data_IF_608496408855
#
_entry.id   IF_608496408855
#
_cell.length_a   1.000
_cell.length_b   1.000
_cell.length_c   1.000
_cell.angle_alpha   90.00
_cell.angle_beta   90.00
_cell.angle_gamma   90.00
#
_symmetry.space_group_name_H-M   'P 1'
#
loop_
_entity.id
_entity.type
_entity.pdbx_description
1 polymer ?
#
# COMPACT_ATOMS: atom_id res chain seq x y z
N UNK A 1 1.94 25.33 25.48
CA UNK A 1 2.78 24.12 24.36
C UNK A 1 3.80 24.33 23.91
N UNK A 2 5.10 23.40 24.11
CA UNK A 2 6.05 22.96 22.86
C UNK A 2 6.06 22.30 22.34
N UNK A 3 6.61 22.31 21.22
CA UNK A 3 7.28 21.51 20.09
C UNK A 3 8.78 21.44 19.59
N UNK A 4 9.24 20.26 20.31
CA UNK A 4 10.43 20.18 19.81
C UNK A 4 10.57 18.98 18.56
N UNK A 5 11.08 19.74 17.72
CA UNK A 5 11.84 19.17 16.56
C UNK A 5 12.82 18.33 16.69
N UNK A 6 12.96 16.58 15.88
CA UNK A 6 14.11 15.64 16.43
C UNK A 6 14.66 14.94 15.04
N UNK A 7 15.20 14.24 15.16
CA UNK A 7 15.52 12.86 14.34
C UNK A 7 15.48 11.90 14.84
N UNK A 8 14.45 10.93 14.41
CA UNK A 8 14.50 9.39 14.84
C UNK A 8 15.05 8.78 14.12
N UNK A 9 16.26 8.33 14.78
CA UNK A 9 16.59 6.87 14.20
C UNK A 9 17.33 6.30 15.01
N UNK A 10 17.75 4.62 14.98
CA UNK A 10 18.02 3.61 15.62
C UNK A 10 16.78 3.27 16.74
N UNK A 11 15.64 3.97 16.96
CA UNK A 11 14.21 3.71 17.89
C UNK A 11 14.57 4.75 18.48
N UNK A 12 15.48 5.97 18.68
CA UNK A 12 15.53 6.64 19.72
C UNK A 12 15.16 8.13 19.06
N UNK A 13 14.49 9.00 19.41
CA UNK A 13 14.37 10.37 19.24
C UNK A 13 15.49 11.08 19.71
N UNK A 14 16.05 11.84 18.59
CA UNK A 14 17.06 12.82 19.07
C UNK A 14 16.68 14.38 19.09
N UNK A 15 16.19 15.14 20.08
CA UNK A 15 15.84 16.48 19.90
C UNK A 15 16.82 17.33 18.87
N UNK A 16 16.50 18.45 18.44
CA UNK A 16 17.24 19.01 17.47
C UNK A 16 17.78 20.14 18.60
N UNK A 17 17.04 20.77 19.71
CA UNK A 17 17.61 20.97 20.67
C UNK A 17 17.76 20.56 22.28
N UNK A 18 18.38 21.17 23.34
CA UNK A 18 18.45 20.69 24.53
C UNK A 18 17.19 20.34 24.88
N UNK A 19 16.63 19.61 25.95
CA UNK A 19 15.44 19.48 26.65
C UNK A 19 16.33 19.38 28.03
N UNK A 20 14.97 20.15 29.06
CA UNK A 20 15.53 20.45 30.50
C UNK A 20 14.51 19.47 31.30
N UNK A 21 14.20 18.14 31.08
CA UNK A 21 12.94 17.12 31.58
C UNK A 21 13.13 16.32 32.69
N UNK A 22 13.00 15.76 33.28
CA UNK A 22 13.56 14.38 34.10
C UNK A 22 13.18 13.42 33.46
N UNK A 23 13.66 12.34 33.98
CA UNK A 23 13.46 10.64 33.13
C UNK A 23 12.11 10.44 33.29
N UNK A 24 11.62 9.56 32.66
CA UNK A 24 9.95 9.19 32.43
C UNK A 24 8.67 9.97 32.18
N UNK A 25 9.34 11.51 32.23
CA UNK A 25 8.40 12.46 31.33
C UNK A 25 7.54 12.27 30.89
N UNK A 26 6.47 12.06 30.43
CA UNK A 26 5.63 11.79 29.22
C UNK A 26 5.39 12.65 28.13
N UNK A 27 5.65 12.40 27.05
CA UNK A 27 5.52 12.85 25.89
C UNK A 27 4.09 12.51 24.57
N UNK A 28 4.43 13.43 23.59
CA UNK A 28 3.44 12.83 22.08
C UNK A 28 4.48 12.98 21.40
N UNK A 29 4.78 11.66 20.64
CA UNK A 29 4.93 11.68 19.23
C UNK A 29 4.63 11.73 17.97
N UNK A 30 4.99 12.95 17.48
CA UNK A 30 4.10 12.68 16.15
C UNK A 30 4.91 12.84 15.06
N UNK A 31 5.42 12.02 14.08
CA UNK A 31 5.57 12.04 12.86
C UNK A 31 5.34 13.15 11.86
N UNK A 32 5.60 13.82 10.91
CA UNK A 32 5.03 15.14 10.15
C UNK A 32 5.98 13.51 8.99
N UNK A 33 4.66 14.01 8.21
CA UNK A 33 5.07 13.12 6.92
C UNK A 33 5.72 14.54 6.34
N UNK A 34 7.03 14.59 5.82
CA UNK A 34 7.35 15.64 4.87
C UNK A 34 6.33 14.90 3.40
N UNK A 35 6.01 15.93 2.79
CA UNK A 35 5.31 15.52 1.51
C UNK A 35 6.82 14.65 0.69
N UNK A 36 7.34 13.82 0.74
CA UNK A 36 7.74 13.23 -0.23
C UNK A 36 7.36 13.72 -1.27
N UNK A 37 7.93 14.48 -2.19
CA UNK A 37 7.75 14.96 -3.66
C UNK A 37 8.17 13.24 -4.19
N UNK A 38 7.32 12.27 -3.96
CA UNK A 38 7.08 11.59 -4.88
C UNK A 38 6.19 12.30 -5.59
N UNK A 39 7.19 12.26 -6.86
CA UNK A 39 6.40 13.01 -8.15
C UNK A 39 5.38 11.97 -8.89
N UNK A 40 4.38 12.07 -8.57
CA UNK A 40 3.44 11.76 -9.17
C UNK A 40 3.75 12.12 -10.07
N UNK A 41 4.00 11.15 -11.10
CA UNK A 41 4.52 11.37 -12.70
C UNK A 41 3.20 11.01 -13.34
N UNK A 42 2.21 11.96 -13.74
CA UNK A 42 0.98 11.87 -14.33
C UNK A 42 1.40 10.99 -15.69
N UNK A 43 1.02 9.95 -15.28
CA UNK A 43 0.84 8.95 -17.06
C UNK A 43 -0.36 9.42 -17.46
N UNK A 44 0.05 9.80 -18.68
CA UNK A 44 -1.43 9.90 -19.20
C UNK A 44 -1.96 8.50 -19.14
N UNK A 45 -3.59 8.97 -19.44
CA UNK A 45 -3.98 7.88 -19.35
C UNK A 45 -3.88 6.88 -20.52
N UNK A 46 -3.39 7.40 -21.66
CA UNK A 46 -2.80 6.42 -22.83
C UNK A 46 -1.57 5.06 -22.74
N UNK A 47 -0.61 6.01 -21.58
CA UNK A 47 0.44 5.13 -20.99
C UNK A 47 0.30 4.37 -20.11
N UNK A 48 -1.07 4.77 -19.20
CA UNK A 48 -1.10 3.64 -18.33
C UNK A 48 -2.09 2.55 -18.95
N UNK A 49 -2.86 2.78 -19.76
CA UNK A 49 -3.54 1.74 -20.87
C UNK A 49 -2.90 1.00 -21.20
N UNK A 50 -1.55 1.26 -21.84
CA UNK A 50 -0.67 0.61 -22.52
C UNK A 50 0.29 -0.83 -21.57
N UNK A 51 0.91 -0.02 -20.59
CA UNK A 51 0.82 -0.60 -19.44
C UNK A 51 0.11 -1.93 -18.88
N UNK A 52 -0.88 -1.39 -18.70
CA UNK A 52 -1.89 -2.69 -18.60
C UNK A 52 -1.62 -3.94 -19.68
N UNK A 53 -1.70 -3.39 -20.77
CA UNK A 53 -1.98 -4.44 -21.92
C UNK A 53 -1.04 -5.23 -22.13
N UNK A 54 0.04 -4.62 -22.09
CA UNK A 54 1.54 -5.03 -21.73
C UNK A 54 1.60 -6.27 -20.29
N UNK A 55 0.81 -6.02 -19.51
CA UNK A 55 0.97 -6.89 -18.32
C UNK A 55 0.32 -8.11 -18.54
N UNK A 56 -1.02 -7.89 -19.09
CA UNK A 56 -2.53 -8.81 -19.72
C UNK A 56 -1.38 -9.79 -20.22
N UNK A 57 -0.81 -9.08 -21.73
CA UNK A 57 -0.03 -9.96 -22.88
C UNK A 57 0.87 -10.85 -21.98
N UNK A 58 1.62 -10.40 -20.98
CA UNK A 58 2.58 -11.38 -20.20
C UNK A 58 2.17 -12.42 -19.34
N UNK A 59 1.06 -12.17 -18.97
CA UNK A 59 0.21 -13.07 -17.98
C UNK A 59 -0.74 -14.10 -18.64
N UNK A 60 -0.84 -13.48 -19.87
CA UNK A 60 -1.86 -14.61 -20.97
C UNK A 60 -0.53 -15.35 -21.53
N UNK A 61 0.48 -15.25 -22.05
CA UNK A 61 1.71 -15.98 -22.46
C UNK A 61 2.47 -16.84 -21.08
N UNK A 62 1.74 -16.54 -20.11
CA UNK A 62 2.72 -17.18 -19.01
C UNK A 62 1.57 -18.04 -18.15
N UNK A 63 0.27 -18.21 -18.62
CA UNK A 63 -0.80 -19.32 -18.38
C UNK A 63 -0.95 -20.43 -18.91
N UNK A 64 -0.63 -21.34 -17.83
CA UNK A 64 -0.80 -23.05 -18.20
C UNK A 64 -2.33 -23.11 -18.37
N UNK A 65 -2.57 -24.30 -19.18
CA UNK A 65 -3.77 -25.14 -19.30
C UNK A 65 -3.46 -25.88 -18.32
N UNK A 66 -4.30 -26.15 -17.23
CA UNK A 66 -4.42 -26.65 -16.27
C UNK A 66 -5.75 -27.13 -16.35
N UNK A 67 -6.61 -27.40 -17.10
CA UNK A 67 -7.93 -28.05 -16.88
C UNK A 67 -8.73 -27.56 -15.78
N UNK A 68 -8.17 -26.74 -14.74
CA UNK A 68 -8.90 -26.32 -13.53
C UNK A 68 -9.24 -24.74 -14.07
N UNK A 69 -10.93 -24.40 -13.90
CA UNK A 69 -11.24 -22.83 -14.71
C UNK A 69 -10.61 -21.99 -13.29
N UNK A 70 -10.41 -21.00 -14.21
CA UNK A 70 -10.15 -19.58 -13.09
C UNK A 70 -11.80 -19.69 -12.22
N UNK A 71 -11.35 -19.53 -10.87
CA UNK A 71 -12.10 -18.80 -9.93
C UNK A 71 -12.03 -17.71 -8.83
N UNK A 72 -11.05 -16.97 -9.45
CA UNK A 72 -11.31 -15.43 -8.98
C UNK A 72 -12.25 -14.71 -8.89
N UNK A 73 -13.15 -14.78 -9.68
CA UNK A 73 -14.92 -14.49 -9.21
C UNK A 73 -15.60 -15.11 -7.79
N UNK A 74 -15.03 -16.15 -7.55
CA UNK A 74 -15.42 -16.60 -5.83
C UNK A 74 -15.08 -16.13 -4.83
N UNK A 75 -13.91 -15.49 -4.79
CA UNK A 75 -12.25 -14.61 -3.77
C UNK A 75 -13.69 -13.51 -3.27
N UNK A 76 -14.62 -12.75 -4.06
CA UNK A 76 -15.18 -11.27 -3.38
C UNK A 76 -16.31 -11.73 -2.32
N UNK A 77 -16.74 -13.89 -2.43
CA UNK A 77 -17.65 -14.29 -1.55
C UNK A 77 -16.74 -13.80 0.06
N UNK A 78 -15.34 -14.23 0.03
CA UNK A 78 -14.63 -14.02 1.16
C UNK A 78 -13.92 -12.57 1.69
N UNK A 79 -13.75 -11.47 0.78
CA UNK A 79 -13.79 -10.51 0.97
C UNK A 79 -15.06 -9.62 1.42
N UNK A 80 -16.14 -10.09 0.59
CA UNK A 80 -16.99 -8.79 0.88
C UNK A 80 -18.65 -9.40 1.37
N UNK A 81 -18.54 -11.20 1.95
CA UNK A 81 -19.53 -11.72 1.85
C UNK A 81 -20.61 -11.57 0.82
N UNK A 82 -20.49 -11.62 -0.37
CA UNK A 82 -21.50 -11.77 -1.69
C UNK A 82 -21.81 -13.59 -1.97
N UNK A 83 -22.65 -13.41 -2.23
CA UNK A 83 -23.41 -15.17 -2.51
C UNK A 83 -22.10 -16.04 -3.41
N UNK A 84 -21.92 -16.81 -3.11
CA UNK A 84 -21.22 -18.01 -4.10
C UNK A 84 -21.84 -18.06 -5.25
N UNK A 85 -21.28 -17.92 -6.29
CA UNK A 85 -21.92 -17.94 -7.83
C UNK A 85 -21.99 -19.27 -7.95
N UNK A 86 -22.96 -19.90 -7.92
CA UNK A 86 -23.23 -21.34 -7.53
C UNK A 86 -23.08 -21.54 -9.25
N UNK A 87 -22.05 -22.78 -10.09
CA UNK A 87 -22.14 -23.03 -11.27
C UNK A 87 -23.28 -23.66 -11.58
N UNK A 88 -24.12 -23.27 -12.53
CA UNK A 88 -25.43 -23.49 -12.82
C UNK A 88 -24.99 -24.16 -13.95
N UNK A 89 -24.06 -25.23 -13.98
CA UNK A 89 -24.12 -26.12 -15.16
C UNK A 89 -25.11 -26.49 -16.00
N UNK A 90 -24.95 -26.48 -17.20
CA UNK A 90 -25.87 -26.82 -18.92
C UNK A 90 -25.05 -26.68 -19.51
#
# INVERSE_FOLDING_TARGET
>A
MQSIRGIFKDGVVHPSEQVSYGEFHPVIITFLDTPTTATTVSVSSDESESGWDRLLSVIEDCQMETGIPDLADQHDHYLYGTPKHDDQGT
#
